data_IF_462823978949
#
_entry.id   IF_462823978949
#
_cell.length_a   1.000
_cell.length_b   1.000
_cell.length_c   1.000
_cell.angle_alpha   90.00
_cell.angle_beta   90.00
_cell.angle_gamma   90.00
#
_symmetry.space_group_name_H-M   'P 1'
#
loop_
_entity.id
_entity.type
_entity.pdbx_description
1 polymer ?
#
# COMPACT_ATOMS: atom_id res chain seq x y z
N UNK A 1 -9.32 24.06 -30.48
CA UNK A 1 -9.24 22.66 -30.50
C UNK A 1 -10.31 22.83 -29.04
N UNK A 2 -11.04 22.43 -28.70
CA UNK A 2 -11.79 21.74 -27.38
C UNK A 2 -11.02 20.30 -27.36
N UNK A 3 -10.26 20.44 -26.13
CA UNK A 3 -9.66 19.30 -25.66
C UNK A 3 -10.39 18.12 -25.42
N UNK A 4 -9.84 17.20 -25.59
CA UNK A 4 -10.64 15.62 -25.53
C UNK A 4 -10.76 15.37 -23.89
N UNK A 5 -11.91 15.01 -23.08
CA UNK A 5 -12.81 14.80 -22.18
C UNK A 5 -11.81 13.55 -21.74
N UNK A 6 -11.07 13.76 -20.85
CA UNK A 6 -10.35 12.17 -19.90
C UNK A 6 -11.14 12.04 -18.40
N UNK A 7 -11.67 10.92 -17.99
CA UNK A 7 -12.44 10.59 -16.66
C UNK A 7 -11.47 9.64 -16.13
N UNK A 8 -11.86 9.28 -15.20
CA UNK A 8 -10.84 8.26 -14.16
C UNK A 8 -12.35 7.04 -13.97
N UNK A 9 -12.07 6.54 -14.68
CA UNK A 9 -13.16 4.76 -14.35
C UNK A 9 -12.32 4.21 -13.43
N UNK A 10 -11.30 4.04 -12.74
CA UNK A 10 -11.53 2.60 -12.37
C UNK A 10 -9.87 3.21 -10.85
N UNK A 11 -9.81 3.21 -9.59
CA UNK A 11 -8.68 3.45 -8.81
C UNK A 11 -8.42 2.15 -8.14
N UNK A 12 -7.15 1.65 -7.65
CA UNK A 12 -6.45 0.73 -7.01
C UNK A 12 -5.67 1.99 -6.24
N UNK A 13 -5.57 1.04 -4.47
CA UNK A 13 -4.88 1.23 -3.67
C UNK A 13 -4.64 -0.02 -2.69
N UNK A 14 -2.90 0.48 -2.42
CA UNK A 14 -2.53 -0.54 -1.40
C UNK A 14 -1.88 0.67 -0.94
N UNK A 15 -1.90 0.29 0.74
CA UNK A 15 -1.69 1.94 1.92
C UNK A 15 -1.70 1.05 3.12
N UNK A 16 -0.69 1.95 3.83
CA UNK A 16 -0.87 1.68 5.72
C UNK A 16 -2.26 2.26 6.43
N UNK A 17 -3.29 2.66 5.04
CA UNK A 17 -4.34 3.17 5.72
C UNK A 17 -5.56 1.99 5.29
N UNK A 18 -4.80 0.97 4.72
CA UNK A 18 -6.15 0.08 4.10
C UNK A 18 -5.64 -0.38 2.63
N UNK A 19 -6.10 -1.52 2.25
CA UNK A 19 -5.88 -2.09 0.68
C UNK A 19 -7.91 -2.34 0.30
N UNK A 20 -7.23 -1.53 -0.60
CA UNK A 20 -8.66 -1.04 -1.56
C UNK A 20 -9.40 -0.20 -1.33
N UNK A 21 -10.03 0.95 -2.34
CA UNK A 21 -10.76 1.84 -2.01
C UNK A 21 -11.30 2.11 -0.69
N UNK A 22 -12.66 1.76 -0.53
CA UNK A 22 -13.76 1.58 0.66
C UNK A 22 -12.68 1.58 1.96
N UNK A 23 -11.84 0.81 1.82
CA UNK A 23 -11.27 1.09 3.63
C UNK A 23 -10.28 1.92 4.01
N UNK A 24 -9.61 2.26 2.90
CA UNK A 24 -8.54 3.32 2.47
C UNK A 24 -9.36 5.08 2.77
N UNK A 25 -10.37 4.97 2.17
CA UNK A 25 -11.09 6.13 1.98
C UNK A 25 -11.93 6.45 3.60
N UNK A 26 -12.53 5.28 3.74
CA UNK A 26 -13.16 5.17 5.52
C UNK A 26 -11.76 5.33 6.21
N UNK A 27 -10.95 4.76 6.56
CA UNK A 27 -10.00 5.07 7.09
C UNK A 27 -9.01 6.72 7.25
N UNK A 28 -9.32 6.85 6.52
CA UNK A 28 -8.89 8.55 5.82
C UNK A 28 -10.04 9.59 6.55
N UNK A 29 -10.75 9.59 6.29
CA UNK A 29 -12.42 10.25 6.25
C UNK A 29 -12.30 9.99 8.51
N UNK A 30 -12.22 8.88 8.97
CA UNK A 30 -12.12 8.41 10.13
C UNK A 30 -10.55 9.18 10.73
N UNK A 31 -9.68 9.27 10.26
CA UNK A 31 -8.67 10.00 11.14
C UNK A 31 -7.77 8.64 11.47
N UNK A 32 -8.14 7.70 10.48
CA UNK A 32 -7.26 6.93 11.32
C UNK A 32 -5.84 6.83 10.85
N UNK A 33 -4.61 6.80 11.94
CA UNK A 33 -3.48 6.38 11.24
C UNK A 33 -2.81 5.25 10.73
N UNK A 34 -1.92 5.11 9.93
CA UNK A 34 -1.74 3.35 9.55
C UNK A 34 -0.13 4.03 10.47
N UNK A 35 0.13 4.65 10.60
CA UNK A 35 1.68 5.20 11.29
C UNK A 35 1.83 4.12 12.77
N UNK A 36 2.89 3.14 12.59
CA UNK A 36 3.08 2.44 13.83
C UNK A 36 4.51 2.01 13.75
N UNK A 37 4.86 1.07 14.62
CA UNK A 37 6.32 0.66 15.09
C UNK A 37 6.37 0.03 13.50
N UNK A 38 7.88 0.00 13.32
CA UNK A 38 8.50 -0.89 12.34
C UNK A 38 8.09 -2.42 12.29
N UNK A 39 7.74 -2.99 11.86
CA UNK A 39 7.94 -4.60 11.98
C UNK A 39 8.60 -5.60 10.77
N UNK A 40 9.25 -4.75 9.82
CA UNK A 40 9.89 -5.43 9.20
C UNK A 40 11.34 -5.59 9.08
N UNK A 41 11.46 -4.99 10.41
CA UNK A 41 13.09 -5.25 10.92
C UNK A 41 13.47 -4.55 12.07
N UNK A 42 14.46 -4.78 12.78
CA UNK A 42 14.66 -4.53 14.29
C UNK A 42 14.96 -2.83 13.74
N UNK A 43 14.03 -2.07 14.66
CA UNK A 43 14.77 -0.15 14.40
C UNK A 43 15.14 0.51 15.59
N UNK A 44 15.79 -0.59 16.57
CA UNK A 44 16.49 -0.21 17.98
C UNK A 44 17.51 0.55 17.45
N UNK A 45 18.49 0.82 16.75
CA UNK A 45 19.67 1.34 16.34
C UNK A 45 19.24 2.97 15.49
N UNK A 46 18.12 3.02 15.12
CA UNK A 46 17.67 4.23 14.43
C UNK A 46 16.53 4.98 15.05
N UNK A 47 17.21 6.59 14.50
CA UNK A 47 16.48 7.76 15.28
C UNK A 47 14.87 7.84 15.00
N UNK A 48 14.40 7.41 13.75
CA UNK A 48 13.07 7.03 13.56
C UNK A 48 12.81 5.59 13.62
N UNK A 49 11.95 4.71 14.12
CA UNK A 49 11.21 3.46 14.81
C UNK A 49 9.95 3.55 14.44
N UNK A 50 9.17 4.54 13.81
CA UNK A 50 7.93 4.30 13.12
C UNK A 50 7.87 4.47 11.43
N UNK A 51 6.93 3.89 10.92
CA UNK A 51 6.91 3.54 9.53
C UNK A 51 5.29 3.33 9.04
N UNK A 52 4.49 3.99 7.99
CA UNK A 52 3.50 3.46 7.51
C UNK A 52 3.60 2.04 6.80
N UNK A 53 4.08 0.90 7.07
CA UNK A 53 3.63 -0.20 6.83
C UNK A 53 2.52 -0.98 5.66
N UNK A 54 2.65 -1.09 4.57
CA UNK A 54 1.20 -2.36 4.43
C UNK A 54 1.19 -3.42 4.66
N UNK A 55 -0.08 -3.22 5.50
CA UNK A 55 -0.08 -5.05 6.26
C UNK A 55 -0.88 -5.39 5.68
N UNK A 56 -0.74 -6.94 5.99
CA UNK A 56 -2.04 -7.91 5.42
C UNK A 56 -2.26 -7.70 3.67
N UNK A 57 -0.77 -7.21 2.82
CA UNK A 57 -1.19 -7.39 1.95
C UNK A 57 -0.46 -9.14 1.38
N UNK A 58 -1.21 -9.83 0.67
CA UNK A 58 -1.26 -11.37 0.34
C UNK A 58 -0.91 -10.94 -1.14
N UNK A 59 0.49 -11.20 -1.67
CA UNK A 59 0.99 -11.20 -2.99
C UNK A 59 0.16 -12.34 -4.18
N UNK A 60 0.57 -13.94 -2.78
CA UNK A 60 0.08 -14.82 -3.29
C UNK A 60 -1.25 -14.99 -4.58
N UNK A 61 -1.91 -13.80 -4.17
CA UNK A 61 -3.39 -13.96 -4.63
C UNK A 61 -3.34 -13.14 -6.25
N UNK A 62 -1.91 -12.69 -6.51
CA UNK A 62 -1.74 -11.89 -7.94
C UNK A 62 -0.89 -12.42 -8.75
N UNK A 63 0.42 -13.32 -8.02
CA UNK A 63 1.69 -13.92 -8.86
C UNK A 63 1.82 -15.05 -8.35
N UNK A 64 2.36 -15.81 -9.17
CA UNK A 64 2.89 -17.07 -8.27
C UNK A 64 4.12 -17.10 -7.95
N UNK A 65 4.53 -17.67 -6.51
CA UNK A 65 5.77 -17.76 -5.83
C UNK A 65 6.94 -17.61 -6.55
N UNK A 66 6.83 -18.26 -8.01
CA UNK A 66 8.39 -18.06 -8.82
C UNK A 66 8.46 -16.45 -9.54
N UNK A 67 7.51 -16.22 -9.76
CA UNK A 67 7.27 -14.92 -10.26
C UNK A 67 7.40 -13.27 -8.83
N UNK A 68 6.86 -13.80 -7.73
CA UNK A 68 7.01 -12.73 -6.45
C UNK A 68 8.40 -12.81 -6.07
N UNK A 69 9.20 -13.94 -5.98
CA UNK A 69 10.76 -14.11 -5.83
C UNK A 69 11.41 -13.38 -6.46
N UNK A 70 10.76 -12.86 -7.66
CA UNK A 70 12.30 -12.17 -9.00
C UNK A 70 11.58 -10.52 -9.45
N UNK A 71 10.77 -10.09 -8.07
CA UNK A 71 9.81 -9.09 -8.31
C UNK A 71 11.00 -8.14 -6.72
N UNK A 72 10.63 -6.79 -6.72
CA UNK A 72 10.84 -5.96 -5.41
C UNK A 72 9.48 -6.08 -4.90
N UNK A 73 9.25 -6.07 -3.87
CA UNK A 73 7.92 -5.40 -3.27
C UNK A 73 7.66 -4.38 -3.23
N UNK A 74 8.24 -3.51 -4.26
CA UNK A 74 7.41 -2.21 -4.58
C UNK A 74 6.56 -2.60 -5.94
N UNK A 75 6.91 -3.41 -6.58
CA UNK A 75 6.26 -4.07 -8.00
C UNK A 75 5.66 -4.78 -7.82
N UNK A 76 5.06 -5.20 -6.33
CA UNK A 76 4.12 -5.97 -5.89
C UNK A 76 2.95 -4.69 -5.62
N UNK A 77 3.08 -3.78 -5.51
CA UNK A 77 2.19 -3.16 -4.90
C UNK A 77 1.13 -2.56 -6.47
N UNK A 78 2.26 -1.76 -7.44
CA UNK A 78 1.97 -1.54 -8.56
C UNK A 78 2.63 -0.18 -8.86
#
# INVERSE_FOLDING_TARGET
MSGRKVVITGLGVVSPVGIGIDEAWSNIVAGKTGITRITRFDPAGFASQIAGEVNAFDVSRYLSAKEARRMDVFIHYG
#
